data_IF_226898119419
#
_entry.id   IF_226898119419
#
_cell.length_a   1.000
_cell.length_b   1.000
_cell.length_c   1.000
_cell.angle_alpha   90.00
_cell.angle_beta   90.00
_cell.angle_gamma   90.00
#
_symmetry.space_group_name_H-M   'P 1'
#
loop_
_entity.id
_entity.type
_entity.pdbx_description
1 polymer ?
#
# COMPACT_ATOMS: atom_id res chain seq x y z
N UNK A 1 -2.53 2.98 -12.72
CA UNK A 1 -1.81 2.08 -13.00
C UNK A 1 -0.70 2.03 -12.14
N UNK A 2 -0.07 0.93 -11.71
CA UNK A 2 0.96 1.15 -10.90
C UNK A 2 2.43 1.67 -12.05
N UNK A 3 3.50 1.91 -11.20
CA UNK A 3 4.74 2.58 -12.12
C UNK A 3 5.14 1.48 -12.89
N UNK A 4 5.39 0.41 -12.67
CA UNK A 4 6.04 -0.98 -13.61
C UNK A 4 5.45 -0.94 -14.52
N UNK A 5 3.80 -1.17 -15.20
CA UNK A 5 2.93 -0.96 -16.03
C UNK A 5 3.21 -0.24 -16.34
N UNK A 6 3.73 1.09 -16.21
CA UNK A 6 3.55 2.58 -17.16
C UNK A 6 4.90 2.42 -17.47
N UNK A 7 6.22 1.99 -16.90
CA UNK A 7 7.01 1.74 -17.42
C UNK A 7 8.02 0.21 -18.34
N UNK A 8 7.21 -0.92 -17.82
CA UNK A 8 7.88 -1.90 -18.84
C UNK A 8 6.57 -2.61 -19.43
N UNK A 9 5.92 -2.26 -18.96
CA UNK A 9 4.56 -2.77 -19.60
C UNK A 9 4.31 -4.40 -18.85
N UNK A 10 4.73 -4.39 -17.36
CA UNK A 10 4.84 -5.29 -16.85
C UNK A 10 3.86 -5.59 -15.67
N UNK A 11 2.79 -5.91 -15.14
CA UNK A 11 1.81 -6.73 -13.83
C UNK A 11 2.33 -7.42 -13.14
N UNK A 12 3.07 -7.38 -12.16
CA UNK A 12 2.75 -8.37 -10.88
C UNK A 12 1.76 -7.83 -10.03
N UNK A 13 0.62 -8.99 -9.83
CA UNK A 13 -0.66 -9.01 -9.51
C UNK A 13 -0.66 -8.39 -8.22
N UNK A 14 0.40 -9.12 -6.98
CA UNK A 14 0.31 -8.66 -5.63
C UNK A 14 0.52 -6.97 -5.47
N UNK A 15 2.03 -6.48 -6.07
CA UNK A 15 1.91 -5.05 -5.66
C UNK A 15 1.48 -4.43 -6.49
N UNK A 16 0.86 -4.41 -7.27
CA UNK A 16 0.17 -3.62 -8.50
C UNK A 16 -1.35 -3.93 -7.57
N UNK A 17 -2.22 -4.87 -6.89
CA UNK A 17 -3.16 -4.75 -6.01
C UNK A 17 -2.47 -3.83 -4.68
N UNK A 18 -1.88 -3.60 -4.19
CA UNK A 18 -0.70 -3.39 -2.77
C UNK A 18 -0.73 -1.53 -3.11
N UNK A 19 -0.56 -1.27 -4.87
CA UNK A 19 0.00 0.23 -4.92
C UNK A 19 -1.86 0.98 -4.87
N UNK A 20 -2.26 -0.18 -5.67
CA UNK A 20 -4.05 0.46 -5.35
C UNK A 20 -5.02 0.72 -4.50
N UNK A 21 -3.97 -0.23 -3.16
CA UNK A 21 -4.44 -0.21 -2.36
C UNK A 21 -4.33 1.31 -1.40
N UNK A 22 -3.11 1.25 -1.69
CA UNK A 22 -2.39 2.74 -1.48
C UNK A 22 -2.94 4.35 -1.84
N UNK A 23 -2.82 3.79 -3.14
CA UNK A 23 -4.11 5.06 -4.12
C UNK A 23 -5.44 5.56 -2.81
N UNK A 24 -5.83 4.33 -3.14
CA UNK A 24 -6.97 4.75 -2.55
C UNK A 24 -7.59 5.01 -0.94
N UNK A 25 -6.27 4.42 -0.01
CA UNK A 25 -6.06 4.86 1.41
C UNK A 25 -5.88 6.48 0.89
N UNK A 26 -5.13 7.06 0.34
CA UNK A 26 -4.51 8.12 0.20
C UNK A 26 -5.61 8.96 -0.32
N UNK A 27 -6.50 8.75 -1.25
CA UNK A 27 -7.51 8.99 -1.61
C UNK A 27 -8.74 9.55 -0.60
N UNK A 28 -8.81 8.34 0.01
CA UNK A 28 -10.15 8.99 1.57
C UNK A 28 -9.42 9.33 2.47
N UNK A 29 -8.59 9.32 3.10
CA UNK A 29 -7.67 10.51 3.89
C UNK A 29 -7.40 12.07 3.38
N UNK A 30 -7.77 12.32 2.30
CA UNK A 30 -7.20 13.96 1.57
C UNK A 30 -8.31 14.28 0.59
N UNK A 31 -8.93 13.55 -0.04
CA UNK A 31 -10.58 13.74 -0.87
C UNK A 31 -9.26 14.12 -1.90
N UNK A 32 -8.11 13.57 -2.50
CA UNK A 32 -8.09 14.41 -3.70
C UNK A 32 -6.97 12.75 -3.98
N UNK A 33 -6.55 13.34 -5.38
CA UNK A 33 -5.73 12.16 -6.37
C UNK A 33 -4.35 12.06 -5.50
N UNK A 34 -3.85 11.06 -5.53
CA UNK A 34 -2.48 10.85 -4.70
C UNK A 34 -1.73 11.58 -5.76
N UNK A 35 -1.69 11.33 -7.13
CA UNK A 35 -1.05 11.66 -8.73
C UNK A 35 -1.43 11.99 -9.75
N UNK A 36 -1.35 13.21 -9.99
CA UNK A 36 -2.44 13.95 -11.21
C UNK A 36 -1.71 13.51 -12.84
N UNK A 37 -1.14 12.79 -12.74
CA UNK A 37 -1.01 12.67 -13.84
C UNK A 37 0.58 11.61 -14.36
N UNK A 38 0.98 10.85 -16.27
CA UNK A 38 1.60 10.09 -15.91
C UNK A 38 3.59 10.26 -14.99
N UNK A 39 3.58 11.78 -15.05
CA UNK A 39 5.42 12.12 -14.82
C UNK A 39 4.67 11.84 -13.12
N UNK A 40 3.89 12.65 -12.35
CA UNK A 40 3.59 12.89 -10.63
C UNK A 40 3.75 11.05 -10.66
N UNK A 41 2.85 9.87 -11.16
CA UNK A 41 3.42 8.35 -10.79
C UNK A 41 4.91 8.43 -10.83
N UNK A 42 5.58 8.37 -12.10
CA UNK A 42 6.63 8.29 -12.07
C UNK A 42 7.88 8.68 -11.63
N UNK A 43 7.44 10.11 -10.73
CA UNK A 43 8.41 10.72 -10.39
C UNK A 43 8.53 11.69 -9.29
N UNK A 44 7.01 12.25 -8.60
CA UNK A 44 6.56 13.24 -8.14
C UNK A 44 6.53 12.51 -6.61
N UNK A 45 6.75 13.46 -5.85
CA UNK A 45 6.94 12.80 -4.30
C UNK A 45 5.32 13.07 -3.48
N UNK A 46 5.12 11.93 -2.79
CA UNK A 46 3.62 11.93 -2.61
C UNK A 46 3.70 13.44 -1.25
N UNK A 47 2.45 13.72 -1.11
CA UNK A 47 2.02 15.01 -0.01
C UNK A 47 1.08 14.44 0.88
N UNK A 48 1.61 13.89 2.25
CA UNK A 48 0.59 13.22 3.26
C UNK A 48 1.01 14.16 3.92
N UNK A 49 -0.39 14.50 4.68
CA UNK A 49 -0.94 15.65 5.79
C UNK A 49 -0.43 15.20 6.71
N UNK A 50 0.61 16.06 7.71
CA UNK A 50 0.91 16.01 9.00
C UNK A 50 0.11 14.97 10.00
N UNK A 51 -1.06 15.93 10.26
CA UNK A 51 -1.84 15.41 11.12
C UNK A 51 -2.46 13.57 11.09
N UNK A 52 -1.87 13.17 10.29
CA UNK A 52 -2.13 11.34 9.96
C UNK A 52 -1.35 10.99 11.11
N UNK A 53 -2.05 10.06 12.02
CA UNK A 53 -0.91 8.98 12.59
C UNK A 53 0.40 8.69 11.90
N UNK A 54 1.63 8.26 12.57
CA UNK A 54 2.64 7.92 11.73
C UNK A 54 2.42 6.64 11.23
N UNK A 55 1.51 5.54 12.16
CA UNK A 55 1.18 4.60 11.27
C UNK A 55 0.71 4.92 10.01
N UNK A 56 -0.43 5.48 10.15
CA UNK A 56 -0.88 5.72 8.55
C UNK A 56 -0.26 6.40 7.43
N UNK A 57 0.79 7.14 8.23
CA UNK A 57 1.50 7.72 7.04
C UNK A 57 2.68 6.27 6.20
N UNK A 58 3.16 6.04 7.40
CA UNK A 58 4.02 4.87 6.86
C UNK A 58 3.21 3.78 6.10
N UNK A 59 2.03 3.55 6.18
CA UNK A 59 1.19 2.46 5.34
C UNK A 59 1.26 2.81 3.99
N UNK A 60 0.68 4.43 4.22
CA UNK A 60 0.67 4.77 2.27
C UNK A 60 2.28 4.97 1.85
N UNK A 61 3.11 5.13 2.61
CA UNK A 61 4.30 5.16 1.75
C UNK A 61 4.64 4.08 1.68
N UNK A 62 4.78 3.19 2.38
CA UNK A 62 5.05 1.70 1.65
C UNK A 62 4.43 0.90 0.52
N UNK A 63 3.04 1.59 0.84
CA UNK A 63 2.09 0.59 -0.13
C UNK A 63 2.71 1.63 -1.64
N UNK A 64 3.19 2.80 -1.80
CA UNK A 64 3.19 3.94 -3.03
C UNK A 64 4.93 3.79 -3.03
N UNK A 65 5.61 2.66 -2.76
CA UNK A 65 6.95 2.56 -3.39
C UNK A 65 6.65 2.04 -4.72
N UNK A 66 7.46 2.52 -5.81
CA UNK A 66 8.03 2.56 -7.06
C UNK A 66 7.89 1.20 -7.38
N UNK A 67 9.37 0.79 -7.04
CA UNK A 67 10.06 -0.71 -7.01
C UNK A 67 9.30 -1.60 -6.62
N UNK A 68 8.32 -2.58 -7.37
CA UNK A 68 7.52 -3.09 -6.62
C UNK A 68 8.41 -4.46 -6.20
N UNK A 69 9.22 -4.46 -6.39
CA UNK A 69 10.25 -5.77 -5.23
C UNK A 69 10.64 -4.97 -3.68
N UNK A 70 10.26 -3.78 -3.70
CA UNK A 70 10.28 -3.09 -2.34
C UNK A 70 9.24 -2.81 -1.91
N UNK A 71 7.69 -2.89 -2.51
CA UNK A 71 6.67 -2.47 -2.46
C UNK A 71 5.87 -3.56 -1.39
N UNK A 72 5.64 -3.06 -0.24
CA UNK A 72 4.61 -4.50 0.36
C UNK A 72 4.30 -5.17 -0.51
N UNK A 73 4.06 -6.58 0.40
CA UNK A 73 3.08 -7.63 0.16
C UNK A 73 1.55 -7.61 0.53
N UNK A 74 0.55 -7.90 0.16
CA UNK A 74 -0.61 -8.06 0.55
C UNK A 74 -0.93 -8.40 2.05
N UNK A 75 -0.13 -9.39 2.37
CA UNK A 75 -0.15 -9.81 4.12
C UNK A 75 0.38 -9.01 4.62
N UNK A 76 1.82 -8.39 4.01
CA UNK A 76 2.03 -7.01 4.68
C UNK A 76 1.22 -6.12 5.46
N UNK A 77 0.34 -5.50 3.91
CA UNK A 77 -0.69 -4.82 4.21
C UNK A 77 -1.79 -4.87 5.26
N UNK A 78 -2.06 -5.97 5.66
CA UNK A 78 -2.85 -6.68 5.99
C UNK A 78 -2.39 -7.07 7.67
N UNK A 79 -1.05 -7.05 8.00
CA UNK A 79 -0.37 -6.92 9.51
C UNK A 79 0.54 -5.93 9.90
N UNK A 80 0.25 -4.78 8.76
CA UNK A 80 0.65 -3.36 9.25
C UNK A 80 0.23 -3.00 10.51
N UNK A 81 0.37 -2.25 11.41
CA UNK A 81 -0.28 -1.79 12.27
C UNK A 81 -1.09 -0.88 12.45
N UNK A 82 -1.21 -0.02 11.44
CA UNK A 82 -2.46 1.01 11.04
C UNK A 82 -2.98 0.22 10.95
N UNK A 83 -3.89 -1.07 10.40
CA UNK A 83 -4.92 -2.17 9.95
C UNK A 83 -4.89 -2.98 10.41
N UNK A 84 -3.96 -3.28 11.55
CA UNK A 84 -4.44 -4.39 12.63
C UNK A 84 -3.31 -4.11 13.82
N UNK A 85 -4.23 -2.50 15.04
CA UNK A 85 -3.51 -2.16 16.06
C UNK A 85 -3.08 -2.80 16.65
N UNK A 86 -3.81 -4.07 17.16
CA UNK A 86 -4.42 -5.02 18.82
C UNK A 86 -3.97 -6.30 18.29
N UNK A 87 -4.36 -6.84 17.45
CA UNK A 87 -4.82 -8.45 17.28
C UNK A 87 -4.11 -9.01 16.51
N UNK A 88 -3.39 -10.39 16.98
CA UNK A 88 -3.14 -11.36 16.15
C UNK A 88 -4.19 -11.82 15.12
N UNK A 89 -3.17 -11.63 13.76
CA UNK A 89 -4.13 -11.74 12.29
C UNK A 89 -5.07 -13.12 12.19
N UNK A 90 -6.29 -12.89 12.50
CA UNK A 90 -7.29 -14.38 12.56
C UNK A 90 -7.14 -15.01 11.55
N UNK A 91 -6.50 -14.64 10.22
CA UNK A 91 -6.02 -16.14 9.48
C UNK A 91 -5.43 -16.64 9.99
N UNK A 92 -3.95 -15.91 10.55
CA UNK A 92 -2.77 -16.81 10.83
C UNK A 92 -3.09 -17.65 11.89
N UNK A 93 -4.21 -17.14 12.70
CA UNK A 93 -4.79 -18.27 14.22
C UNK A 93 -5.70 -19.13 13.07
N UNK A 94 -6.17 -18.90 12.19
CA UNK A 94 -7.22 -19.90 11.42
C UNK A 94 -6.34 -20.99 11.18
N UNK A 95 -5.62 -20.69 10.20
CA UNK A 95 -4.11 -21.70 10.06
C UNK A 95 -3.51 -22.30 11.35
N UNK A 96 -3.47 -21.65 12.26
CA UNK A 96 -2.28 -22.22 13.47
C UNK A 96 -3.15 -23.16 14.08
N UNK A 97 -4.53 -22.89 14.08
CA UNK A 97 -5.34 -24.01 14.64
C UNK A 97 -5.77 -25.48 13.20
N UNK A 98 -5.35 -24.98 12.21
CA UNK A 98 -6.07 -26.31 11.29
C UNK A 98 -4.53 -27.36 11.89
N UNK A 99 -3.15 -27.03 11.89
CA UNK A 99 -2.33 -27.78 12.15
C UNK A 99 -1.71 -28.31 13.35
N UNK A 100 -3.00 -27.91 14.45
CA UNK A 100 -3.05 -28.83 15.88
C UNK A 100 -3.85 -29.61 15.71
#
# INVERSE_FOLDING_TARGET
MPPEALRCRVFHANPAYVWTIGIMLYEIMHGRLAFNNRQSIMFGAIQIHPRLSTACVDLISQCLIRNPAKRLQLHQVEEHCWFNPTTPNPVKQLYKRRKN
#
